data_IF_126924822480
#
_entry.id   IF_126924822480
#
_cell.length_a   1.000
_cell.length_b   1.000
_cell.length_c   1.000
_cell.angle_alpha   90.00
_cell.angle_beta   90.00
_cell.angle_gamma   90.00
#
_symmetry.space_group_name_H-M   'P 1'
#
loop_
_entity.id
_entity.type
_entity.pdbx_description
1 polymer ?
#
# COMPACT_ATOMS: atom_id res chain seq x y z
N UNK A 1 -26.12 -35.14 -1.41
CA UNK A 1 -24.25 -35.19 -1.14
C UNK A 1 -24.28 -33.54 -0.69
N UNK A 2 -23.91 -33.72 0.47
CA UNK A 2 -22.94 -32.25 1.00
C UNK A 2 -21.76 -32.09 0.55
N UNK A 3 -21.81 -31.21 -0.29
CA UNK A 3 -20.42 -30.39 -0.69
C UNK A 3 -20.14 -30.47 0.60
N UNK A 4 -18.65 -31.11 1.03
CA UNK A 4 -17.88 -30.79 2.18
C UNK A 4 -16.65 -29.31 1.63
N UNK A 5 -17.55 -28.39 3.18
CA UNK A 5 -16.96 -26.86 2.83
C UNK A 5 -14.84 -27.32 3.55
N UNK A 6 -14.42 -27.59 2.76
CA UNK A 6 -12.90 -27.42 2.92
C UNK A 6 -12.79 -25.80 3.69
N UNK A 7 -12.73 -25.81 4.58
CA UNK A 7 -12.31 -24.31 5.06
C UNK A 7 -11.27 -23.95 4.97
N UNK A 8 -10.80 -22.78 3.68
CA UNK A 8 -9.66 -23.07 3.43
C UNK A 8 -8.35 -22.44 4.80
N UNK A 9 -7.44 -22.42 4.80
CA UNK A 9 -6.35 -22.09 6.02
C UNK A 9 -6.00 -20.52 5.71
N UNK A 10 -6.08 -19.83 6.80
CA UNK A 10 -5.78 -18.87 6.90
C UNK A 10 -3.99 -18.59 7.04
N UNK A 11 -3.84 -17.69 5.41
CA UNK A 11 -2.33 -17.30 5.51
C UNK A 11 -2.11 -15.65 5.04
N UNK A 12 -0.71 -15.33 5.32
CA UNK A 12 -0.30 -13.90 5.41
C UNK A 12 0.74 -14.03 4.33
N UNK A 13 0.74 -13.30 3.40
CA UNK A 13 2.34 -13.07 2.33
C UNK A 13 2.63 -11.73 2.68
N UNK A 14 3.94 -11.47 2.71
CA UNK A 14 4.17 -9.96 2.64
C UNK A 14 5.26 -10.03 1.43
N UNK A 15 5.35 -8.57 1.46
CA UNK A 15 5.85 -8.24 -0.42
C UNK A 15 6.49 -6.55 -0.42
N UNK A 16 7.17 -6.10 -0.87
CA UNK A 16 7.69 -4.88 -1.44
C UNK A 16 6.51 -4.67 -2.94
N UNK A 17 5.19 -3.26 -2.65
CA UNK A 17 4.29 -3.46 -3.42
C UNK A 17 4.71 -2.71 -4.37
N UNK A 18 5.46 -1.34 -3.96
CA UNK A 18 5.62 -0.28 -4.72
C UNK A 18 7.03 0.47 -4.10
N UNK A 19 8.08 0.56 -5.34
CA UNK A 19 8.87 1.50 -5.17
C UNK A 19 8.85 2.73 -5.73
N UNK A 20 9.31 4.15 -5.47
CA UNK A 20 9.59 5.52 -6.12
C UNK A 20 11.10 5.75 -6.07
N UNK A 21 11.21 6.00 -7.09
CA UNK A 21 12.90 6.51 -7.48
C UNK A 21 12.39 8.19 -7.86
N UNK A 22 13.23 8.86 -7.52
CA UNK A 22 13.02 10.14 -7.83
C UNK A 22 14.20 10.78 -8.08
N UNK A 23 14.31 11.19 -9.27
CA UNK A 23 16.16 11.79 -10.14
C UNK A 23 15.98 12.86 -10.87
N UNK A 24 16.82 13.78 -10.88
CA UNK A 24 16.95 15.03 -11.98
C UNK A 24 16.57 15.16 -13.18
N UNK A 25 15.93 15.43 -13.89
CA UNK A 25 15.76 14.90 -15.43
C UNK A 25 15.56 16.47 -15.97
N UNK A 26 16.05 17.09 -16.47
CA UNK A 26 16.18 18.73 -17.49
C UNK A 26 14.62 18.86 -17.67
N UNK A 27 14.10 19.67 -17.48
CA UNK A 27 12.54 19.78 -18.48
C UNK A 27 12.47 19.93 -19.33
N UNK A 28 13.21 20.64 -20.09
CA UNK A 28 13.43 21.00 -21.92
C UNK A 28 13.79 19.37 -22.71
N UNK A 29 14.49 18.46 -21.91
CA UNK A 29 14.56 17.08 -22.57
C UNK A 29 13.61 16.79 -22.54
N UNK A 30 13.09 16.62 -21.45
CA UNK A 30 11.86 15.80 -20.91
C UNK A 30 10.63 15.88 -22.19
N UNK A 31 10.34 16.39 -22.80
CA UNK A 31 9.48 16.62 -23.86
C UNK A 31 9.59 15.88 -25.03
N UNK A 32 10.87 16.12 -25.28
CA UNK A 32 11.92 15.41 -26.36
C UNK A 32 11.56 13.57 -26.46
N UNK A 33 12.26 13.71 -25.09
CA UNK A 33 12.33 12.04 -24.52
C UNK A 33 10.83 11.35 -24.52
N UNK A 34 9.81 12.21 -23.95
CA UNK A 34 8.64 11.73 -23.79
C UNK A 34 8.08 11.15 -25.37
N UNK A 35 7.88 12.35 -26.09
CA UNK A 35 7.78 11.91 -27.67
C UNK A 35 8.50 10.77 -27.91
N UNK A 36 9.77 10.47 -27.76
CA UNK A 36 10.29 8.99 -28.22
C UNK A 36 9.45 8.01 -27.51
N UNK A 37 9.67 8.31 -26.12
CA UNK A 37 9.00 6.67 -25.25
C UNK A 37 7.81 6.63 -25.81
N UNK A 38 7.11 7.47 -26.13
CA UNK A 38 5.77 7.20 -26.60
C UNK A 38 5.76 6.41 -27.90
N UNK A 39 6.88 6.10 -28.59
CA UNK A 39 7.07 5.18 -30.16
C UNK A 39 7.26 3.73 -28.82
N UNK A 40 7.13 3.82 -28.06
CA UNK A 40 7.36 2.33 -27.72
C UNK A 40 6.18 1.46 -27.64
N UNK A 41 6.44 0.03 -28.02
CA UNK A 41 4.50 -0.43 -27.77
C UNK A 41 4.26 -0.39 -26.59
N UNK A 42 5.02 -0.85 -25.62
CA UNK A 42 4.08 -1.09 -24.11
C UNK A 42 4.75 0.46 -23.13
N UNK A 43 4.73 1.60 -23.76
CA UNK A 43 4.47 2.78 -23.18
C UNK A 43 2.67 3.92 -23.75
N UNK A 44 2.70 3.94 -22.97
CA UNK A 44 1.37 4.49 -22.81
C UNK A 44 0.97 5.58 -22.35
N UNK A 45 0.26 6.73 -23.39
CA UNK A 45 -0.27 8.05 -22.78
C UNK A 45 -1.33 7.92 -21.33
N UNK A 46 -1.07 9.02 -20.06
CA UNK A 46 -2.34 8.78 -19.26
C UNK A 46 -2.26 10.49 -19.08
N UNK A 47 -3.45 10.68 -17.84
CA UNK A 47 -3.69 12.09 -18.21
C UNK A 47 -2.45 13.00 -17.47
N UNK A 48 -1.26 12.53 -16.19
CA UNK A 48 -0.47 12.72 -16.08
C UNK A 48 0.49 12.54 -15.95
N UNK A 49 1.16 11.82 -16.93
CA UNK A 49 2.20 11.18 -17.53
C UNK A 49 2.21 10.07 -18.37
N UNK A 50 3.47 8.79 -17.65
CA UNK A 50 3.33 8.23 -19.29
C UNK A 50 3.04 6.67 -18.24
N UNK A 51 2.43 5.59 -18.77
CA UNK A 51 2.51 3.93 -18.12
C UNK A 51 3.38 3.28 -18.73
N UNK A 52 3.70 2.50 -18.48
CA UNK A 52 4.62 0.95 -18.73
C UNK A 52 3.86 0.12 -18.66
N UNK A 53 3.59 -0.93 -19.76
CA UNK A 53 2.35 -2.44 -19.52
C UNK A 53 3.29 -3.22 -20.38
N UNK A 54 2.95 -4.03 -19.24
CA UNK A 54 2.93 -5.70 -19.74
C UNK A 54 1.97 -6.36 -20.42
N UNK A 55 1.63 -6.70 -21.59
CA UNK A 55 0.75 -7.41 -22.07
C UNK A 55 0.82 -8.80 -22.41
N UNK A 56 1.70 -9.74 -21.68
CA UNK A 56 1.83 -11.06 -21.64
C UNK A 56 0.69 -11.62 -21.45
N UNK A 57 0.61 -11.27 -20.11
CA UNK A 57 -0.94 -12.15 -19.53
C UNK A 57 -2.24 -11.25 -19.36
N UNK A 58 -2.43 -10.24 -20.91
CA UNK A 58 -3.65 -10.26 -21.03
C UNK A 58 -4.69 -11.19 -21.70
N UNK A 59 -3.80 -12.13 -22.55
CA UNK A 59 -4.83 -13.06 -23.24
C UNK A 59 -4.88 -14.96 -23.09
N UNK A 60 -3.58 -14.60 -22.34
CA UNK A 60 -2.75 -16.49 -21.31
C UNK A 60 -2.64 -16.48 -19.86
N UNK A 61 -3.01 -17.14 -19.33
CA UNK A 61 -2.73 -17.52 -18.01
C UNK A 61 -1.04 -17.94 -18.12
N UNK A 62 -0.57 -18.26 -16.92
CA UNK A 62 0.43 -18.40 -16.52
C UNK A 62 1.10 -20.00 -17.47
N UNK A 63 -0.49 -20.77 -17.68
CA UNK A 63 0.11 -22.28 -18.15
C UNK A 63 -0.55 -22.24 -19.57
N UNK A 64 -0.48 -21.17 -20.12
CA UNK A 64 -0.66 -20.98 -21.63
C UNK A 64 -2.16 -20.91 -22.19
N UNK A 65 -2.93 -21.37 -21.09
CA UNK A 65 -4.76 -21.28 -21.98
C UNK A 65 -4.88 -19.68 -22.01
N UNK A 66 -5.44 -19.81 -23.02
CA UNK A 66 -6.47 -18.51 -23.59
C UNK A 66 -7.91 -18.62 -22.62
N UNK A 67 -7.76 -16.68 -22.06
CA UNK A 67 -8.59 -16.61 -21.36
C UNK A 67 -9.41 -15.09 -21.96
N UNK A 68 -10.64 -14.71 -21.33
CA UNK A 68 -11.34 -13.62 -21.52
C UNK A 68 -10.13 -12.07 -21.63
N UNK A 69 -10.16 -11.06 -22.73
CA UNK A 69 -9.07 -10.29 -22.43
C UNK A 69 -9.39 -9.51 -21.13
N UNK A 70 -8.43 -9.43 -20.34
CA UNK A 70 -7.79 -8.54 -19.21
C UNK A 70 -7.28 -7.54 -19.59
N UNK A 71 -7.24 -6.50 -18.60
CA UNK A 71 -6.20 -5.02 -18.99
C UNK A 71 -4.95 -5.13 -18.68
N UNK A 72 -3.94 -4.57 -19.43
CA UNK A 72 -2.57 -4.84 -19.31
C UNK A 72 -2.05 -4.89 -17.80
N UNK A 73 -0.81 -4.96 -17.37
CA UNK A 73 -0.57 -4.40 -15.84
C UNK A 73 0.29 -3.56 -15.89
N UNK A 74 0.36 -3.28 -15.41
CA UNK A 74 1.05 -1.59 -15.34
C UNK A 74 2.41 -2.05 -14.40
N UNK A 75 3.52 -2.22 -15.00
CA UNK A 75 5.04 -2.15 -14.79
C UNK A 75 5.35 -1.04 -13.94
N UNK A 76 5.57 0.16 -14.43
CA UNK A 76 5.66 1.24 -14.25
C UNK A 76 4.89 2.45 -14.34
N UNK A 77 5.07 3.19 -13.48
CA UNK A 77 4.18 4.77 -13.87
C UNK A 77 5.22 6.00 -13.87
N UNK A 78 5.27 6.68 -14.83
CA UNK A 78 6.71 7.78 -14.90
C UNK A 78 5.74 9.39 -14.96
N UNK A 79 6.03 10.18 -14.36
CA UNK A 79 5.83 11.52 -14.61
C UNK A 79 6.74 12.65 -13.73
N UNK A 80 6.49 13.66 -14.40
CA UNK A 80 7.41 15.08 -13.47
C UNK A 80 6.13 15.34 -12.48
N UNK A 81 6.87 15.55 -11.68
CA UNK A 81 5.94 16.36 -10.50
C UNK A 81 5.55 17.87 -10.80
N UNK A 82 4.34 18.08 -10.82
CA UNK A 82 3.65 19.53 -11.09
C UNK A 82 4.53 20.54 -10.41
N UNK A 83 5.01 20.40 -9.35
CA UNK A 83 5.69 20.95 -8.40
C UNK A 83 7.31 21.43 -7.89
N UNK A 84 7.75 20.20 -8.91
CA UNK A 84 9.28 19.88 -8.64
C UNK A 84 9.86 19.92 -10.37
N UNK A 85 10.07 21.33 -10.61
CA UNK A 85 10.94 21.37 -12.17
C UNK A 85 11.96 20.24 -11.81
N UNK A 86 12.33 20.49 -13.02
CA UNK A 86 13.27 19.45 -13.51
C UNK A 86 13.39 18.02 -12.28
N UNK A 87 12.56 17.39 -12.15
CA UNK A 87 12.37 16.10 -11.33
C UNK A 87 11.30 15.11 -12.27
N UNK A 88 12.31 13.58 -12.42
CA UNK A 88 11.34 12.58 -13.08
C UNK A 88 11.28 11.63 -12.05
N UNK A 89 9.72 11.38 -11.35
CA UNK A 89 9.32 10.10 -10.47
C UNK A 89 9.32 9.09 -11.62
N UNK A 90 9.60 8.12 -11.35
CA UNK A 90 9.32 6.62 -11.49
C UNK A 90 8.66 5.73 -10.18
N UNK A 91 7.56 5.43 -10.47
CA UNK A 91 6.78 4.38 -9.53
C UNK A 91 6.65 3.34 -10.55
N UNK A 92 7.39 2.13 -9.51
CA UNK A 92 7.24 1.09 -9.81
C UNK A 92 6.93 -0.61 -8.90
N UNK A 93 6.50 -1.63 -9.57
CA UNK A 93 6.48 -2.81 -8.15
C UNK A 93 7.64 -3.86 -8.74
N UNK A 94 8.89 -3.97 -7.82
CA UNK A 94 9.85 -4.75 -7.86
C UNK A 94 9.39 -6.09 -7.61
N UNK A 95 8.22 -6.88 -7.92
CA UNK A 95 8.00 -7.86 -7.96
C UNK A 95 7.04 -8.46 -8.99
N UNK A 96 6.67 -7.29 -10.11
CA UNK A 96 5.47 -7.20 -11.01
C UNK A 96 6.62 -6.75 -12.64
N UNK A 97 6.02 -7.63 -13.55
CA UNK A 97 6.24 -7.28 -14.97
C UNK A 97 8.21 -6.91 -15.21
N UNK A 98 9.19 -6.69 -14.09
CA UNK A 98 10.22 -6.20 -14.51
C UNK A 98 11.35 -6.89 -15.37
N UNK A 99 10.65 -7.93 -15.62
CA UNK A 99 11.41 -8.72 -16.69
C UNK A 99 10.71 -9.03 -18.40
N UNK A 100 9.87 -8.45 -18.04
CA UNK A 100 9.39 -7.70 -19.81
C UNK A 100 9.94 -7.04 -20.17
N UNK A 101 9.83 -7.15 -21.61
CA UNK A 101 10.65 -6.13 -22.61
C UNK A 101 10.16 -4.09 -21.89
N UNK A 102 9.60 -4.26 -21.43
CA UNK A 102 8.98 -2.65 -20.88
C UNK A 102 9.49 -2.17 -19.64
N UNK A 103 9.67 -3.33 -18.73
CA UNK A 103 10.06 -3.56 -17.35
C UNK A 103 11.79 -3.72 -17.36
N UNK A 104 12.46 -3.86 -18.29
CA UNK A 104 13.47 -3.75 -18.50
C UNK A 104 14.60 -2.53 -19.04
N UNK A 105 13.31 -1.85 -19.74
CA UNK A 105 13.58 -0.73 -20.20
C UNK A 105 13.15 0.42 -19.26
N UNK A 106 12.25 0.38 -17.99
CA UNK A 106 12.40 0.94 -16.67
C UNK A 106 13.43 1.02 -16.22
N UNK A 107 14.39 -0.29 -16.23
CA UNK A 107 15.51 -0.76 -15.23
C UNK A 107 16.22 0.07 -15.52
N UNK A 108 16.90 0.22 -17.28
CA UNK A 108 17.67 0.97 -18.20
C UNK A 108 17.60 2.65 -18.06
N UNK A 109 15.97 3.12 -17.92
CA UNK A 109 16.01 4.60 -17.57
C UNK A 109 16.34 4.33 -16.58
N UNK A 110 16.16 4.11 -15.26
CA UNK A 110 16.91 4.31 -13.94
C UNK A 110 18.32 4.43 -13.10
N UNK A 111 18.55 3.72 -14.32
CA UNK A 111 20.29 3.98 -14.32
C UNK A 111 21.02 4.92 -15.09
N UNK A 112 19.78 5.66 -15.76
CA UNK A 112 21.05 6.40 -16.58
C UNK A 112 20.42 7.89 -15.37
N UNK A 113 19.82 7.41 -14.73
CA UNK A 113 19.54 8.98 -14.35
C UNK A 113 20.31 9.54 -13.28
N UNK A 114 20.53 10.73 -13.14
CA UNK A 114 21.61 11.06 -12.00
C UNK A 114 20.84 11.58 -10.69
N UNK A 115 21.59 12.12 -9.66
CA UNK A 115 21.04 12.24 -8.04
C UNK A 115 19.85 11.77 -7.64
N UNK A 116 19.71 9.89 -7.71
CA UNK A 116 18.31 9.48 -7.70
C UNK A 116 18.32 9.23 -6.14
N UNK A 117 17.19 9.25 -6.07
CA UNK A 117 16.91 8.61 -4.40
C UNK A 117 15.40 7.96 -4.51
N UNK A 118 15.45 6.69 -3.07
CA UNK A 118 14.13 6.67 -2.98
C UNK A 118 12.83 7.29 -2.32
N UNK A 119 11.87 7.52 -2.73
CA UNK A 119 10.70 8.61 -2.14
C UNK A 119 10.08 8.12 -1.72
N UNK A 120 9.80 6.58 -1.87
CA UNK A 120 8.83 5.85 -1.39
C UNK A 120 8.89 4.52 -1.25
N UNK A 121 8.54 4.11 0.04
CA UNK A 121 8.79 2.49 -0.43
C UNK A 121 7.04 1.76 0.54
N UNK A 122 6.40 0.92 -0.47
CA UNK A 122 5.09 0.39 0.30
C UNK A 122 5.12 -0.93 0.66
N UNK A 123 4.92 -1.20 1.79
CA UNK A 123 5.34 -2.84 2.20
C UNK A 123 3.60 -3.25 2.26
N UNK A 124 2.98 -4.44 1.49
CA UNK A 124 2.08 -5.03 1.55
C UNK A 124 1.89 -5.99 2.17
N UNK A 125 0.56 -6.72 2.99
CA UNK A 125 0.34 -7.72 3.64
C UNK A 125 -1.04 -7.91 2.93
N UNK A 126 -1.16 -9.08 1.92
CA UNK A 126 -1.90 -10.09 1.42
C UNK A 126 -2.43 -10.90 2.79
N UNK A 127 -3.74 -10.79 2.92
CA UNK A 127 -4.50 -11.30 4.27
C UNK A 127 -5.41 -12.50 3.35
N UNK A 128 -5.08 -14.19 3.14
CA UNK A 128 -6.21 -14.71 2.81
C UNK A 128 -7.30 -15.31 3.78
N UNK A 129 -8.13 -15.73 3.12
CA UNK A 129 -9.28 -16.23 3.94
C UNK A 129 -9.50 -16.55 5.37
N UNK A 130 -8.91 -14.84 5.85
CA UNK A 130 -9.41 -14.19 6.91
C UNK A 130 -10.25 -12.91 7.07
N UNK A 131 -11.63 -13.10 6.84
CA UNK A 131 -12.32 -12.26 6.93
C UNK A 131 -12.97 -11.12 7.88
N UNK A 132 -11.86 -11.43 9.64
CA UNK A 132 -12.48 -10.39 10.28
C UNK A 132 -11.32 -9.83 9.93
N UNK A 133 -10.02 -9.58 8.98
CA UNK A 133 -9.37 -8.09 8.65
C UNK A 133 -10.02 -7.14 8.42
N UNK A 134 -11.44 -7.44 7.77
CA UNK A 134 -12.19 -6.19 7.57
C UNK A 134 -12.54 -5.11 8.39
N UNK A 135 -12.73 -5.66 9.88
CA UNK A 135 -12.69 -5.21 11.17
C UNK A 135 -12.11 -4.15 12.17
N UNK A 136 -10.43 -4.49 11.39
CA UNK A 136 -9.60 -4.14 11.82
C UNK A 136 -9.39 -2.49 11.56
N UNK A 137 -8.92 -1.72 12.58
CA UNK A 137 -8.84 -0.31 12.19
C UNK A 137 -7.57 -0.12 12.62
N UNK A 138 -6.86 1.28 12.30
CA UNK A 138 -6.11 2.05 13.21
C UNK A 138 -6.47 3.37 13.52
N UNK A 139 -5.82 2.86 15.54
CA UNK A 139 -6.38 3.88 16.13
C UNK A 139 -5.38 4.78 16.76
N UNK A 140 -5.00 5.72 15.62
CA UNK A 140 -3.78 6.84 16.07
C UNK A 140 -4.45 8.30 15.70
N UNK A 141 -5.11 8.72 17.03
CA UNK A 141 -5.55 10.37 17.08
C UNK A 141 -4.75 11.61 16.30
N UNK A 142 -5.59 12.14 15.49
CA UNK A 142 -5.04 13.13 14.63
C UNK A 142 -4.73 12.82 13.33
N UNK A 143 -5.11 11.42 13.12
CA UNK A 143 -4.60 10.86 11.60
C UNK A 143 -6.21 10.69 10.90
N UNK A 144 -6.46 11.82 9.51
CA UNK A 144 -7.64 11.55 8.75
C UNK A 144 -7.87 9.91 8.11
N UNK A 145 -9.10 10.08 8.46
CA UNK A 145 -9.52 8.53 7.87
C UNK A 145 -10.43 8.72 6.67
N UNK A 146 -10.32 8.15 5.10
CA UNK A 146 -11.50 8.15 4.16
C UNK A 146 -11.76 6.73 4.18
N UNK A 147 -12.95 6.62 4.18
CA UNK A 147 -13.62 5.32 3.54
C UNK A 147 -14.16 5.64 2.58
N UNK A 148 -14.08 4.37 1.13
CA UNK A 148 -14.68 4.19 0.29
C UNK A 148 -15.68 2.96 0.32
N UNK A 149 -17.04 3.12 -0.22
CA UNK A 149 -17.77 2.48 0.09
C UNK A 149 -18.30 1.43 -1.29
N UNK A 150 -18.83 0.18 -1.28
CA UNK A 150 -19.31 -0.04 -2.39
C UNK A 150 -20.90 0.07 -2.70
N UNK A 151 -21.28 -0.12 -3.64
CA UNK A 151 -22.64 0.40 -3.80
C UNK A 151 -23.66 -0.66 -2.80
N UNK A 152 -23.06 -2.11 -2.71
CA UNK A 152 -23.91 -2.92 -1.22
C UNK A 152 -23.41 -2.54 0.52
N UNK A 153 -22.73 -1.40 -0.14
CA UNK A 153 -23.13 -0.10 1.30
C UNK A 153 -21.61 -1.34 2.36
N UNK A 154 -20.42 -1.89 1.35
CA UNK A 154 -19.84 -2.36 2.65
C UNK A 154 -18.36 -1.64 2.12
N UNK A 155 -17.46 -1.44 3.43
CA UNK A 155 -16.12 -1.06 2.86
C UNK A 155 -15.55 -1.55 1.77
N UNK A 156 -14.91 -0.91 0.95
CA UNK A 156 -14.04 -1.03 -0.38
C UNK A 156 -12.90 -0.98 0.07
N UNK A 157 -12.18 -0.12 0.46
CA UNK A 157 -11.28 1.08 0.86
C UNK A 157 -10.88 1.70 1.72
N UNK A 158 -10.32 1.33 3.02
CA UNK A 158 -9.91 2.57 4.13
C UNK A 158 -8.73 3.15 4.23
N UNK A 159 -8.43 4.66 3.61
CA UNK A 159 -6.53 4.84 4.01
C UNK A 159 -6.95 5.59 5.45
N UNK A 160 -5.82 5.68 6.26
CA UNK A 160 -5.89 5.78 7.56
C UNK A 160 -4.39 7.11 7.07
N UNK A 161 -4.69 8.39 7.33
CA UNK A 161 -3.53 9.32 7.10
C UNK A 161 -3.49 9.77 5.73
N UNK A 162 -2.87 11.08 5.79
CA UNK A 162 -2.62 12.09 4.47
C UNK A 162 -2.09 11.23 3.47
N UNK A 163 -2.27 11.52 2.36
CA UNK A 163 -1.35 11.07 0.89
C UNK A 163 0.01 11.18 1.12
N UNK A 164 -0.02 12.42 1.58
CA UNK A 164 1.19 13.39 1.52
C UNK A 164 2.29 13.07 2.77
N UNK A 165 1.64 12.39 3.49
CA UNK A 165 1.93 12.87 5.20
C UNK A 165 3.34 11.67 4.81
N UNK A 166 4.74 11.27 5.79
CA UNK A 166 5.80 10.32 5.30
C UNK A 166 5.49 9.00 5.61
N UNK A 167 4.17 8.67 6.30
CA UNK A 167 3.68 7.20 6.57
C UNK A 167 1.77 7.22 6.31
N UNK A 168 1.02 6.31 5.37
CA UNK A 168 0.02 5.63 5.51
C UNK A 168 -0.54 4.62 5.51
N UNK A 169 -1.49 4.32 5.91
CA UNK A 169 -2.01 2.53 6.16
C UNK A 169 -3.27 2.92 4.91
N UNK A 170 -2.99 1.59 3.73
CA UNK A 170 -4.20 1.25 3.40
C UNK A 170 -4.66 -0.01 3.39
N UNK A 171 -6.20 0.08 3.50
CA UNK A 171 -6.53 -1.09 3.60
C UNK A 171 -7.83 -1.54 2.58
N UNK A 172 -7.71 -2.63 2.27
CA UNK A 172 -8.61 -2.93 0.89
C UNK A 172 -9.37 -3.95 0.69
N UNK A 173 -10.56 -4.56 0.06
CA UNK A 173 -10.93 -5.76 -0.39
C UNK A 173 -10.06 -6.14 -1.59
N UNK A 174 -8.83 -6.86 -1.90
CA UNK A 174 -7.97 -7.87 -2.42
C UNK A 174 -8.74 -8.13 -3.89
N UNK A 175 -9.36 -9.00 -3.26
CA UNK A 175 -10.66 -9.89 -3.68
C UNK A 175 -11.54 -9.07 -4.80
N UNK A 176 -11.85 -8.04 -4.11
CA UNK A 176 -12.91 -7.62 -5.25
C UNK A 176 -12.22 -6.89 -6.47
N UNK A 177 -11.30 -6.43 -5.86
CA UNK A 177 -10.37 -5.36 -6.84
C UNK A 177 -9.70 -6.80 -8.05
N UNK A 178 -9.02 -7.73 -7.46
CA UNK A 178 -8.70 -8.85 -8.57
C UNK A 178 -9.87 -9.06 -9.11
N UNK A 179 -11.06 -9.31 -8.74
CA UNK A 179 -12.31 -9.96 -9.67
C UNK A 179 -12.52 -8.94 -10.60
N UNK A 180 -12.54 -8.00 -9.98
CA UNK A 180 -12.45 -6.71 -11.42
C UNK A 180 -11.66 -6.73 -12.45
N UNK A 181 -10.66 -7.04 -12.33
CA UNK A 181 -9.47 -7.26 -13.48
C UNK A 181 -9.35 -8.23 -13.84
N UNK A 182 -9.62 -9.40 -13.79
CA UNK A 182 -9.24 -10.48 -14.01
C UNK A 182 -10.76 -11.73 -14.08
N UNK A 183 -11.77 -11.52 -13.71
CA UNK A 183 -13.25 -12.16 -13.23
C UNK A 183 -12.60 -12.89 -12.25
N UNK A 184 -13.99 -13.61 -12.12
CA UNK A 184 -13.73 -14.62 -10.83
C UNK A 184 -12.82 -15.83 -10.70
N UNK A 185 -11.68 -15.56 -11.19
CA UNK A 185 -10.29 -16.68 -11.29
C UNK A 185 -10.06 -16.86 -9.62
N UNK A 186 -10.22 -15.95 -8.94
CA UNK A 186 -9.81 -16.06 -7.47
C UNK A 186 -10.31 -17.53 -6.60
N UNK A 187 -9.79 -18.10 -6.33
CA UNK A 187 -10.08 -19.29 -5.32
C UNK A 187 -10.00 -18.88 -3.81
N UNK A 188 -10.62 -17.94 -3.50
CA UNK A 188 -10.12 -18.11 -1.84
C UNK A 188 -11.43 -17.40 -1.37
N UNK A 189 -11.83 -17.65 0.02
CA UNK A 189 -12.69 -17.34 0.90
C UNK A 189 -12.90 -15.73 0.99
N UNK A 190 -11.72 -15.20 1.81
CA UNK A 190 -11.17 -13.58 1.30
C UNK A 190 -10.14 -13.31 0.95
N UNK A 191 -10.07 -12.08 0.64
CA UNK A 191 -8.57 -11.27 0.04
C UNK A 191 -8.55 -10.25 0.18
N UNK A 192 -7.78 -9.64 1.73
CA UNK A 192 -7.59 -8.32 2.57
C UNK A 192 -6.21 -7.86 2.34
N UNK A 193 -6.18 -6.84 1.94
CA UNK A 193 -4.70 -6.02 1.81
C UNK A 193 -4.49 -5.13 2.42
N UNK A 194 -3.28 -5.34 3.29
CA UNK A 194 -3.15 -4.10 3.90
C UNK A 194 -1.51 -3.28 3.33
N UNK A 195 -1.81 -2.38 3.64
CA UNK A 195 -0.36 -1.72 2.59
C UNK A 195 0.18 -0.15 3.49
N UNK A 196 1.66 -0.84 4.13
CA UNK A 196 1.92 0.01 4.76
C UNK A 196 2.87 1.23 3.57
N UNK A 197 2.69 2.46 3.39
CA UNK A 197 3.42 3.51 2.61
C UNK A 197 4.33 4.13 3.77
N UNK A 198 5.40 4.28 3.12
CA UNK A 198 6.50 4.87 3.90
C UNK A 198 7.50 6.09 2.33
N UNK A 199 7.41 6.90 3.49
CA UNK A 199 8.46 8.17 2.20
C UNK A 199 9.22 8.94 3.23
N UNK A 200 9.97 9.31 2.03
CA UNK A 200 11.30 10.10 2.37
C UNK A 200 12.40 9.79 3.73
N UNK A 201 12.89 10.14 4.28
CA UNK A 201 13.88 9.89 5.37
C UNK A 201 13.73 8.36 6.21
N UNK A 202 12.14 8.23 6.44
CA UNK A 202 11.75 7.17 6.77
C UNK A 202 11.55 5.63 6.36
N UNK A 203 11.90 5.61 4.99
CA UNK A 203 12.65 4.45 4.53
C UNK A 203 13.84 3.57 4.91
N UNK A 204 14.96 5.20 5.47
CA UNK A 204 16.18 4.32 6.67
C UNK A 204 15.54 3.07 7.56
N UNK A 205 14.89 3.49 8.47
CA UNK A 205 14.06 2.95 9.69
C UNK A 205 12.59 2.43 9.51
N UNK A 206 12.52 2.28 7.81
CA UNK A 206 11.25 1.07 7.70
C UNK A 206 10.83 -0.29 9.11
N UNK A 207 11.77 -0.42 9.20
CA UNK A 207 11.13 -1.88 9.83
C UNK A 207 10.57 -1.39 11.50
N UNK A 208 11.49 -0.61 12.07
CA UNK A 208 10.40 0.27 13.24
C UNK A 208 9.25 0.75 12.88
N UNK A 209 9.26 1.69 11.61
CA UNK A 209 7.57 2.35 11.32
C UNK A 209 6.90 0.96 11.04
N UNK A 210 6.81 -0.20 10.66
CA UNK A 210 6.37 -1.30 10.09
C UNK A 210 5.96 -1.60 11.70
N UNK A 211 6.71 -1.94 12.44
CA UNK A 211 6.09 -2.41 13.69
C UNK A 211 5.10 -1.25 14.63
N UNK A 212 5.37 -0.11 14.69
CA UNK A 212 4.67 1.09 15.23
C UNK A 212 3.66 0.82 14.19
N UNK A 213 3.29 1.00 13.03
CA UNK A 213 2.21 0.81 11.86
C UNK A 213 1.35 -0.18 12.49
N UNK A 214 1.50 -1.35 12.66
CA UNK A 214 1.28 -2.68 12.98
C UNK A 214 0.63 -2.44 14.59
N UNK A 215 1.30 -1.81 15.35
CA UNK A 215 0.56 -1.78 16.60
C UNK A 215 -0.60 -1.12 16.77
N UNK A 216 -0.77 -0.01 15.71
CA UNK A 216 -2.14 0.75 15.79
C UNK A 216 -3.00 0.36 15.25
N UNK A 217 -3.02 -1.01 14.20
CA UNK A 217 -3.67 -1.54 14.07
C UNK A 217 -4.46 -3.12 14.43
N UNK A 218 -5.43 -2.70 15.07
CA UNK A 218 -6.52 -3.41 16.00
C UNK A 218 -7.87 -3.50 16.26
N UNK A 219 -8.77 -4.20 16.99
CA UNK A 219 -10.14 -4.10 16.95
C UNK A 219 -10.21 -4.11 18.27
N UNK A 220 -10.83 -3.05 19.00
CA UNK A 220 -10.63 -2.24 20.18
C UNK A 220 -11.69 -3.21 20.95
N UNK A 221 -11.72 -4.38 21.97
CA UNK A 221 -12.34 -5.46 22.74
C UNK A 221 -13.46 -4.64 24.02
N UNK A 222 -14.01 -3.12 23.20
CA UNK A 222 -14.71 -2.72 24.69
C UNK A 222 -15.65 -3.39 25.25
N UNK A 223 -16.84 -4.50 24.94
CA UNK A 223 -17.01 -5.05 25.54
C UNK A 223 -16.64 -6.10 26.80
N UNK A 224 -15.40 -5.93 26.59
CA UNK A 224 -14.69 -6.14 27.78
C UNK A 224 -14.60 -5.21 28.98
N UNK A 225 -14.57 -3.92 29.09
CA UNK A 225 -14.96 -2.65 29.26
C UNK A 225 -15.72 -2.88 30.65
N UNK A 226 -15.61 -2.32 31.82
CA UNK A 226 -16.34 -2.63 33.25
C UNK A 226 -17.70 -1.69 33.11
N UNK A 227 -17.98 -1.09 32.77
CA UNK A 227 -19.11 -0.19 32.97
C UNK A 227 -19.81 0.02 31.38
N UNK A 228 -21.09 0.28 30.97
CA UNK A 228 -21.57 0.72 30.33
C UNK A 228 -21.57 1.64 29.57
N UNK A 229 -21.33 2.50 30.53
CA UNK A 229 -20.48 3.83 30.07
C UNK A 229 -19.90 3.83 29.06
N UNK A 230 -18.75 3.10 29.47
CA UNK A 230 -17.13 3.09 28.98
C UNK A 230 -17.76 2.52 27.79
N UNK A 231 -18.29 1.00 27.59
CA UNK A 231 -18.77 0.26 26.35
C UNK A 231 -19.42 1.02 25.62
N UNK A 232 -20.18 1.94 25.97
CA UNK A 232 -20.89 2.98 24.87
C UNK A 232 -19.83 3.97 24.12
N UNK A 233 -19.29 4.41 25.35
CA UNK A 233 -18.10 5.53 24.65
C UNK A 233 -17.41 4.87 23.35
N UNK A 234 -16.87 4.04 23.74
CA UNK A 234 -15.84 3.12 22.88
C UNK A 234 -16.53 2.82 21.37
N UNK A 235 -17.37 2.29 21.84
CA UNK A 235 -18.59 1.80 20.57
C UNK A 235 -19.21 3.57 19.92
N UNK A 236 -19.27 4.31 20.42
CA UNK A 236 -19.15 5.67 19.56
C UNK A 236 -17.91 6.10 18.86
N UNK A 237 -16.92 5.96 19.29
CA UNK A 237 -16.25 6.47 18.69
C UNK A 237 -15.75 5.54 17.56
N UNK A 238 -16.23 4.29 17.37
CA UNK A 238 -15.93 3.71 16.14
C UNK A 238 -16.76 3.67 15.41
N UNK A 239 -17.86 3.63 15.83
CA UNK A 239 -18.97 3.92 14.95
C UNK A 239 -19.65 5.30 14.22
N UNK A 240 -19.29 6.47 14.96
CA UNK A 240 -18.81 7.86 14.52
C UNK A 240 -18.02 8.82 15.27
N UNK A 241 -17.23 9.00 14.77
CA UNK A 241 -16.37 9.76 15.04
C UNK A 241 -16.23 11.29 15.01
N UNK A 242 -17.87 11.73 14.29
CA UNK A 242 -18.40 13.35 14.65
C UNK A 242 -18.39 13.21 16.38
N UNK A 243 -19.03 12.18 16.72
CA UNK A 243 -19.41 12.32 18.33
C UNK A 243 -18.25 12.65 19.27
N UNK A 244 -17.05 11.87 18.67
CA UNK A 244 -15.30 12.83 19.70
C UNK A 244 -15.33 13.95 19.09
N UNK A 245 -15.61 14.88 17.58
CA UNK A 245 -15.06 15.85 17.29
C UNK A 245 -15.68 17.11 17.95
N UNK A 246 -17.12 16.50 18.24
CA UNK A 246 -18.01 17.44 18.46
C UNK A 246 -17.41 17.83 20.50
N UNK A 247 -16.90 16.86 21.16
CA UNK A 247 -16.62 17.06 22.51
C UNK A 247 -15.41 17.76 22.70
N UNK A 248 -15.83 18.70 24.03
CA UNK A 248 -14.67 19.52 24.90
C UNK A 248 -13.81 18.76 24.97
N UNK A 249 -12.40 19.26 24.92
CA UNK A 249 -11.32 18.88 24.70
C UNK A 249 -11.26 17.82 26.61
N UNK A 250 -11.02 18.11 27.35
CA UNK A 250 -11.10 17.37 28.62
C UNK A 250 -12.11 16.18 28.16
N UNK A 251 -13.09 16.41 27.72
CA UNK A 251 -13.85 15.21 27.34
C UNK A 251 -13.15 14.17 26.41
N UNK A 252 -12.58 14.45 24.98
CA UNK A 252 -11.78 14.19 24.59
C UNK A 252 -10.13 13.31 24.64
N UNK A 253 -9.48 14.15 25.84
CA UNK A 253 -8.08 13.36 26.62
C UNK A 253 -8.87 12.26 27.16
N UNK A 254 -10.05 12.30 27.99
CA UNK A 254 -10.66 11.46 28.82
C UNK A 254 -10.90 10.02 27.62
N UNK A 255 -11.34 10.02 26.76
CA UNK A 255 -11.64 9.23 25.62
C UNK A 255 -10.72 8.49 25.13
N UNK A 256 -9.58 9.37 24.61
CA UNK A 256 -8.12 8.85 24.00
C UNK A 256 -7.31 7.90 25.46
N UNK A 257 -7.51 8.44 26.39
CA UNK A 257 -6.95 7.77 27.70
C UNK A 257 -8.02 6.28 27.85
N UNK A 258 -8.57 6.14 27.92
CA UNK A 258 -9.80 5.19 27.66
C UNK A 258 -10.06 4.12 26.91
N UNK A 259 -9.89 4.91 25.37
CA UNK A 259 -9.78 3.73 24.27
C UNK A 259 -7.82 3.04 24.35
N UNK A 260 -7.01 3.73 24.77
CA UNK A 260 -5.46 3.11 24.80
C UNK A 260 -5.34 2.21 25.73
N UNK A 261 -6.36 2.05 26.98
CA UNK A 261 -6.54 1.47 27.92
C UNK A 261 -7.79 0.16 28.03
N UNK A 262 -8.41 0.29 26.70
CA UNK A 262 -8.85 -1.13 26.64
C UNK A 262 -8.51 -1.94 25.64
N UNK A 263 -8.53 -3.49 26.54
CA UNK A 263 -8.34 -4.42 25.43
C UNK A 263 -8.66 -4.16 24.10
N UNK A 264 -7.37 -4.88 23.34
CA UNK A 264 -7.39 -5.07 21.58
C UNK A 264 -7.15 -6.43 21.34
N UNK A 265 -7.98 -6.74 20.70
CA UNK A 265 -7.80 -7.75 19.37
C UNK A 265 -7.11 -7.26 18.53
N UNK A 266 -5.20 -7.91 18.76
CA UNK A 266 -4.40 -7.34 17.67
C UNK A 266 -3.70 -8.76 17.04
N UNK A 267 -4.46 -9.34 17.29
CA UNK A 267 -3.92 -11.04 16.56
C UNK A 267 -3.26 -11.07 15.24
N UNK A 268 -4.28 -10.11 14.56
CA UNK A 268 -3.69 -10.13 12.82
C UNK A 268 -2.57 -9.08 12.98
N UNK A 269 -2.43 -8.19 13.74
CA UNK A 269 -1.71 -7.71 13.38
C UNK A 269 -0.08 -8.13 14.14
N UNK A 270 -0.05 -8.50 14.95
CA UNK A 270 1.28 -9.60 15.77
C UNK A 270 1.17 -10.80 14.47
N UNK A 271 0.06 -11.65 13.67
CA UNK A 271 0.91 -12.48 12.50
C UNK A 271 1.31 -11.80 11.87
N UNK A 272 0.79 -10.92 11.21
CA UNK A 272 1.35 -9.59 10.49
C UNK A 272 2.93 -9.53 10.48
N UNK A 273 3.56 -8.57 11.63
CA UNK A 273 4.17 -7.98 12.15
C UNK A 273 5.64 -9.61 12.57
N UNK A 274 4.97 -10.90 12.75
CA UNK A 274 5.61 -12.06 12.42
C UNK A 274 5.84 -12.49 11.23
N UNK A 275 5.13 -12.45 10.18
CA UNK A 275 5.38 -12.81 8.94
C UNK A 275 6.41 -11.29 8.44
N UNK A 276 6.35 -10.52 9.16
CA UNK A 276 7.36 -9.62 8.23
C UNK A 276 9.01 -9.81 8.90
N UNK A 277 8.91 -10.65 9.95
CA UNK A 277 10.52 -10.57 10.50
C UNK A 277 11.25 -11.63 9.81
N UNK A 278 10.09 -12.93 9.36
CA UNK A 278 10.13 -14.22 8.96
C UNK A 278 10.65 -13.87 7.48
N UNK A 279 10.21 -12.67 6.65
CA UNK A 279 10.74 -12.20 5.30
C UNK A 279 11.77 -11.14 5.43
N UNK A 280 11.69 -10.56 6.06
CA UNK A 280 12.80 -10.00 6.97
C UNK A 280 14.21 -9.65 5.64
N UNK A 281 14.72 -10.42 5.77
CA UNK A 281 16.33 -10.46 5.20
C UNK A 281 15.56 -10.83 3.49
N UNK A 282 14.81 -11.19 2.42
CA UNK A 282 14.42 -11.40 1.25
C UNK A 282 13.88 -9.95 1.41
N UNK A 283 13.41 -9.00 1.62
CA UNK A 283 12.77 -7.72 1.59
C UNK A 283 14.19 -7.14 1.80
N UNK A 284 15.01 -7.25 2.63
CA UNK A 284 16.13 -6.19 2.71
C UNK A 284 16.93 -6.61 1.34
N UNK A 285 17.25 -7.63 0.88
CA UNK A 285 18.06 -8.46 0.11
C UNK A 285 17.16 -7.77 -1.42
N UNK A 286 15.76 -7.44 -1.51
CA UNK A 286 15.28 -7.01 -2.61
C UNK A 286 15.92 -5.67 -2.63
N UNK A 287 15.41 -4.66 -1.49
CA UNK A 287 15.78 -3.18 -1.61
C UNK A 287 16.96 -3.04 -1.79
N UNK A 288 18.25 -3.62 -1.31
CA UNK A 288 19.04 -3.32 -1.73
C UNK A 288 19.90 -3.98 -2.49
N UNK A 289 19.62 -4.64 -3.48
CA UNK A 289 19.69 -5.18 -4.44
C UNK A 289 19.14 -4.05 -5.74
N UNK A 290 18.28 -3.66 -5.44
CA UNK A 290 18.20 -2.40 -6.42
C UNK A 290 18.60 -0.99 -6.07
N UNK A 291 18.79 -0.52 -4.73
CA UNK A 291 19.86 0.28 -4.25
C UNK A 291 20.99 0.18 -4.73
N UNK A 292 21.61 -0.59 -4.79
CA UNK A 292 23.45 -0.98 -5.55
C UNK A 292 23.09 -1.34 -6.79
N UNK A 293 22.38 -1.88 -7.47
CA UNK A 293 22.13 -2.30 -8.74
C UNK A 293 22.06 -0.98 -9.90
N UNK A 294 21.60 0.29 -8.88
CA UNK A 294 21.43 0.94 -9.53
C UNK A 294 22.02 2.59 -9.34
N UNK A 295 22.39 2.51 -8.20
CA UNK A 295 23.38 3.82 -7.09
C UNK A 295 22.24 4.56 -6.55
N UNK A 296 21.07 4.34 -6.01
CA UNK A 296 20.57 5.03 -5.62
C UNK A 296 20.08 5.26 -4.36
N UNK A 297 20.25 6.44 -3.77
CA UNK A 297 20.46 6.38 -1.99
C UNK A 297 19.04 6.34 -0.82
N UNK A 298 19.11 6.13 -0.15
CA UNK A 298 17.95 6.63 0.71
C UNK A 298 18.20 8.02 0.90
N UNK A 299 17.08 8.34 1.05
CA UNK A 299 16.58 10.06 0.92
C UNK A 299 17.29 10.38 2.36
N UNK A 300 18.54 11.27 2.49
CA UNK A 300 18.90 11.77 3.41
C UNK A 300 19.25 13.56 3.12
N UNK A 301 17.83 13.72 2.92
CA UNK A 301 17.69 15.07 3.49
C UNK A 301 16.00 15.49 3.60
N UNK A 302 15.55 16.58 4.42
CA UNK A 302 14.73 17.60 4.29
C UNK A 302 14.75 17.89 5.86
N UNK A 303 16.14 18.33 6.47
CA UNK A 303 15.98 19.53 7.41
C UNK A 303 14.85 20.76 7.30
N UNK A 304 14.01 20.68 7.42
CA UNK A 304 13.37 22.32 7.44
C UNK A 304 14.10 22.87 8.57
N UNK A 305 14.75 23.55 7.62
CA UNK A 305 15.37 24.94 8.64
C UNK A 305 14.43 25.91 9.46
N UNK A 306 14.19 25.17 10.76
CA UNK A 306 13.15 25.81 11.74
C UNK A 306 12.82 27.72 11.35
#
# INVERSE_FOLDING_TARGET
>A
MSREVVEKSSEIKVSIDRLTVVADYPSDRLDHDMREWMRKPFVQDISDGIQVVDERNCYFDDFGNRHAPVAPEQVAFIHSPKFLRDKLRIDFNPNHGLDSEGGQWVLQLIAKLQNKHFSRCDIAFDIFNEPTAQDYQVYRFGTGKQIIMGPDGKMQTTYYGSMKSGQQIRQYNKKIEQQARHGKLVNVDSWWRVELQLRGNKIADYPSLVRKMLEEFYIPEYKNLPTIREKAMILALITDPTIYGDAPDRTRQRWRKLLKETPKDNRLSVAMAKKFVENFQRLEYELQSIMNRFNVAANEDDTINL
#
